data_IF_560408009280
#
_entry.id   IF_560408009280
#
_cell.length_a   1.000
_cell.length_b   1.000
_cell.length_c   1.000
_cell.angle_alpha   90.00
_cell.angle_beta   90.00
_cell.angle_gamma   90.00
#
_symmetry.space_group_name_H-M   'P 1'
#
loop_
_entity.id
_entity.type
_entity.pdbx_description
1 polymer ?
#
# COMPACT_ATOMS: atom_id res chain seq x y z
N UNK A 1 41.50 7.91 17.84
CA UNK A 1 40.59 6.70 17.38
C UNK A 1 39.62 6.48 18.29
N UNK A 2 38.40 6.82 17.98
CA UNK A 2 37.25 6.66 19.16
C UNK A 2 36.14 6.26 18.38
N UNK A 3 35.72 5.04 18.27
CA UNK A 3 35.20 4.38 18.19
C UNK A 3 33.82 4.65 18.60
N UNK A 4 32.46 5.20 17.91
CA UNK A 4 31.03 5.42 18.12
C UNK A 4 30.33 4.47 17.81
N UNK A 5 30.73 3.44 18.58
CA UNK A 5 29.56 2.46 18.46
C UNK A 5 28.07 2.64 17.91
N UNK A 6 27.31 2.47 17.03
CA UNK A 6 25.65 2.40 17.48
C UNK A 6 25.44 2.40 18.58
N UNK A 7 24.57 3.14 19.52
CA UNK A 7 23.78 2.98 20.19
C UNK A 7 22.72 1.50 20.18
N UNK A 8 22.92 0.84 20.94
CA UNK A 8 21.95 -0.24 20.66
C UNK A 8 20.31 0.43 20.20
N UNK A 9 20.08 0.20 18.65
CA UNK A 9 18.28 0.89 18.55
C UNK A 9 17.44 -0.50 18.73
N UNK A 10 16.60 -0.30 19.69
CA UNK A 10 16.11 -0.93 20.73
C UNK A 10 14.48 -1.06 19.35
N UNK A 11 14.67 -1.31 17.98
CA UNK A 11 14.43 -1.75 16.72
C UNK A 11 14.14 -3.53 16.66
N UNK A 12 13.32 -3.80 17.27
CA UNK A 12 13.12 -5.28 17.49
C UNK A 12 12.27 -5.85 16.10
N UNK A 13 11.14 -4.87 16.20
CA UNK A 13 10.13 -4.96 15.29
C UNK A 13 9.42 -3.74 15.25
N UNK A 14 9.16 -3.56 13.37
CA UNK A 14 8.79 -2.45 12.78
C UNK A 14 7.00 -2.22 13.41
N UNK A 15 6.16 -3.18 13.59
CA UNK A 15 4.89 -3.89 13.91
C UNK A 15 4.65 -3.45 15.18
N UNK A 16 5.84 -3.49 16.29
CA UNK A 16 5.61 -3.18 17.45
C UNK A 16 5.44 -1.50 17.84
N UNK A 17 6.42 -0.97 16.65
CA UNK A 17 6.41 0.43 17.53
C UNK A 17 5.60 1.21 17.70
N UNK A 18 5.92 2.10 18.68
CA UNK A 18 5.07 3.12 19.22
C UNK A 18 4.95 4.27 18.89
N UNK A 19 4.20 5.40 18.48
CA UNK A 19 4.42 7.05 17.78
C UNK A 19 4.46 7.72 19.76
N UNK A 20 5.33 8.89 19.21
CA UNK A 20 5.24 9.79 20.08
C UNK A 20 3.67 10.60 20.07
N UNK A 21 3.68 11.12 21.00
CA UNK A 21 2.10 11.44 21.98
C UNK A 21 1.48 12.39 20.25
N UNK A 22 2.31 13.18 19.28
CA UNK A 22 1.24 14.12 18.25
C UNK A 22 1.49 13.01 17.31
N UNK A 23 1.58 11.95 17.34
CA UNK A 23 1.64 10.93 16.25
C UNK A 23 0.92 9.63 16.66
N UNK A 24 0.39 9.80 17.88
CA UNK A 24 -0.65 8.56 18.48
C UNK A 24 -2.10 8.72 17.56
N UNK A 25 -2.79 9.27 17.87
CA UNK A 25 -4.20 9.66 16.55
C UNK A 25 -3.81 9.59 15.80
N UNK A 26 -3.16 9.92 14.52
CA UNK A 26 -2.83 9.32 13.44
C UNK A 26 -2.19 7.96 12.98
N UNK A 27 -1.21 7.44 13.96
CA UNK A 27 -1.00 6.16 13.95
C UNK A 27 -2.14 5.43 14.18
N UNK A 28 -3.14 5.42 15.38
CA UNK A 28 -4.23 4.58 15.78
C UNK A 28 -5.25 5.01 14.23
N UNK A 29 -5.52 5.75 13.65
CA UNK A 29 -6.73 6.21 12.58
C UNK A 29 -6.05 5.32 11.55
N UNK A 30 -4.63 5.55 11.23
CA UNK A 30 -3.76 4.87 9.50
C UNK A 30 -3.96 3.54 10.16
N UNK A 31 -4.09 2.85 10.89
CA UNK A 31 -3.95 1.20 11.05
C UNK A 31 -5.32 0.82 11.16
N UNK A 32 -6.23 0.99 12.03
CA UNK A 32 -7.52 1.20 11.60
C UNK A 32 -8.23 1.02 10.46
N UNK A 33 -7.96 2.26 9.71
CA UNK A 33 -8.03 2.67 8.16
C UNK A 33 -7.63 1.19 7.27
N UNK A 34 -6.26 1.34 7.26
CA UNK A 34 -5.43 0.07 6.90
C UNK A 34 -6.22 -1.29 7.10
N UNK A 35 -6.58 -1.71 8.14
CA UNK A 35 -7.09 -3.08 9.03
C UNK A 35 -8.76 -2.88 7.91
N UNK A 36 -8.91 -2.73 6.84
CA UNK A 36 -10.09 -2.69 6.55
C UNK A 36 -10.45 -3.81 5.44
N UNK A 37 -11.70 -4.50 5.83
CA UNK A 37 -12.02 -5.80 4.77
C UNK A 37 -13.85 -5.65 4.93
N UNK A 38 -14.43 -6.47 4.32
CA UNK A 38 -15.89 -6.59 4.12
C UNK A 38 -16.35 -6.92 5.68
N UNK A 39 -15.76 -7.26 6.44
CA UNK A 39 -16.66 -7.99 7.82
C UNK A 39 -16.62 -6.78 8.98
N UNK A 40 -15.61 -5.92 8.73
CA UNK A 40 -15.55 -5.17 9.55
C UNK A 40 -15.26 -3.53 9.22
N UNK A 41 -15.96 -3.26 8.15
CA UNK A 41 -16.19 -1.63 7.13
C UNK A 41 -16.74 -0.79 8.22
N UNK A 42 -18.31 -1.07 8.75
CA UNK A 42 -19.12 -0.42 9.37
C UNK A 42 -18.31 -0.39 11.34
N UNK A 43 -18.17 -0.95 11.77
CA UNK A 43 -17.26 -1.11 12.62
C UNK A 43 -15.91 0.34 12.83
N UNK A 44 -15.25 0.05 11.86
CA UNK A 44 -14.20 0.83 11.20
C UNK A 44 -14.62 2.20 10.95
N UNK A 45 -15.84 2.58 10.26
CA UNK A 45 -16.35 3.79 9.82
C UNK A 45 -16.97 4.30 10.86
N UNK A 46 -17.57 4.00 12.02
CA UNK A 46 -17.78 4.31 13.31
C UNK A 46 -16.35 4.48 14.17
N UNK A 47 -15.76 4.15 14.21
CA UNK A 47 -14.23 4.63 14.65
C UNK A 47 -13.53 5.61 14.53
N UNK A 48 -13.78 5.81 12.58
CA UNK A 48 -12.69 6.71 12.60
C UNK A 48 -14.04 7.56 12.70
N UNK A 49 -15.23 8.04 12.35
CA UNK A 49 -16.20 9.49 13.04
C UNK A 49 -16.14 9.08 14.22
N UNK A 50 -15.69 8.30 14.88
CA UNK A 50 -15.69 8.85 16.47
C UNK A 50 -14.50 9.76 16.44
N UNK A 51 -13.02 9.50 15.96
CA UNK A 51 -11.69 9.88 15.92
C UNK A 51 -11.90 11.47 15.68
N UNK A 52 -12.74 11.50 14.64
CA UNK A 52 -13.18 12.87 13.95
C UNK A 52 -13.67 13.93 14.89
N UNK A 53 -15.15 13.38 15.30
CA UNK A 53 -16.08 13.85 16.36
C UNK A 53 -15.34 14.81 17.46
N UNK A 54 -14.57 13.51 18.37
CA UNK A 54 -13.62 13.93 19.68
C UNK A 54 -12.48 14.61 19.38
N UNK A 55 -12.41 15.23 17.88
CA UNK A 55 -11.19 16.13 17.77
C UNK A 55 -9.57 15.51 17.75
N UNK A 56 -9.54 14.36 17.57
CA UNK A 56 -8.44 13.61 17.52
C UNK A 56 -7.76 13.32 16.12
N UNK A 57 -8.65 13.31 15.34
CA UNK A 57 -7.65 14.11 14.04
C UNK A 57 -8.94 14.82 13.08
N UNK A 58 -8.40 15.73 12.66
CA UNK A 58 -9.46 16.36 11.64
C UNK A 58 -9.43 15.58 10.28
N UNK A 59 -11.06 15.58 9.83
CA UNK A 59 -11.55 14.87 8.52
C UNK A 59 -10.80 14.86 7.31
N UNK A 60 -9.92 15.96 6.66
CA UNK A 60 -8.94 15.60 5.83
C UNK A 60 -8.02 14.92 5.99
N UNK A 61 -7.30 14.71 7.40
CA UNK A 61 -6.48 13.08 7.41
C UNK A 61 -7.22 12.53 7.29
N UNK A 62 -8.14 11.76 7.69
CA UNK A 62 -8.69 10.85 7.33
C UNK A 62 -9.05 10.75 5.84
N UNK A 63 -9.85 11.61 5.11
CA UNK A 63 -9.94 11.01 3.57
C UNK A 63 -8.45 10.77 2.66
N UNK A 64 -7.77 11.58 3.22
CA UNK A 64 -6.08 11.69 3.17
C UNK A 64 -5.41 10.07 2.91
N UNK A 65 -5.64 9.38 4.14
CA UNK A 65 -5.33 7.44 4.24
C UNK A 65 -5.92 7.48 3.72
N UNK A 66 -7.04 7.10 3.51
CA UNK A 66 -8.28 6.55 2.66
C UNK A 66 -7.79 6.33 0.91
N UNK A 67 -7.31 7.94 0.61
CA UNK A 67 -6.93 8.08 -0.53
C UNK A 67 -5.54 7.46 -0.81
N UNK A 68 -4.60 7.18 0.35
CA UNK A 68 -3.49 6.73 0.15
C UNK A 68 -3.35 5.24 -0.03
N UNK A 69 -4.06 4.63 1.09
CA UNK A 69 -4.31 3.14 0.58
C UNK A 69 -5.17 2.65 -0.09
N UNK A 70 -6.08 3.58 -0.92
CA UNK A 70 -7.00 2.89 -2.00
C UNK A 70 -6.20 3.33 -3.24
N UNK A 71 -4.77 3.44 -3.51
CA UNK A 71 -3.67 3.59 -4.28
C UNK A 71 -2.61 2.20 -4.31
N UNK A 72 -2.66 1.80 -2.90
CA UNK A 72 -2.15 0.70 -2.10
C UNK A 72 -2.92 -0.33 -2.84
N UNK A 73 -3.55 -0.34 -2.16
CA UNK A 73 -4.93 -2.12 -1.69
C UNK A 73 -5.82 -1.83 -2.83
N UNK A 74 -5.52 -1.53 -4.40
CA UNK A 74 -5.89 -1.45 -5.64
C UNK A 74 -7.23 -2.50 -5.58
N UNK A 75 -7.29 -4.00 -5.34
CA UNK A 75 -8.10 -4.79 -4.98
C UNK A 75 -8.80 -4.64 -4.00
N UNK A 76 -9.28 -3.94 -3.35
CA UNK A 76 -9.92 -3.38 -2.38
C UNK A 76 -10.33 -2.05 -2.17
N UNK A 77 -10.56 -1.27 -3.67
CA UNK A 77 -10.39 0.37 -3.75
C UNK A 77 -12.42 0.56 -3.42
N UNK A 78 -13.36 -0.57 -3.69
CA UNK A 78 -14.62 -0.70 -3.49
C UNK A 78 -14.57 -0.49 -2.03
N UNK A 79 -14.16 -1.26 -1.50
CA UNK A 79 -14.03 -1.07 0.56
C UNK A 79 -14.04 -0.08 0.70
N UNK A 80 -12.70 0.72 0.20
CA UNK A 80 -12.32 1.95 0.37
C UNK A 80 -13.42 3.21 -0.02
N UNK A 81 -13.77 3.74 -1.18
CA UNK A 81 -15.16 4.10 -1.86
C UNK A 81 -16.25 4.15 -0.93
N UNK A 82 -16.31 2.85 -0.68
CA UNK A 82 -17.57 2.60 0.65
C UNK A 82 -16.93 3.47 2.63
N UNK A 83 -15.82 3.49 2.99
CA UNK A 83 -15.66 4.03 3.77
C UNK A 83 -15.34 5.48 3.58
N UNK A 84 -14.89 6.13 2.37
CA UNK A 84 -14.70 7.31 2.36
C UNK A 84 -16.48 8.25 2.06
N UNK A 85 -17.47 7.23 1.20
CA UNK A 85 -18.66 7.67 1.33
C UNK A 85 -18.99 7.73 2.62
N UNK A 86 -19.05 6.99 3.41
CA UNK A 86 -19.74 7.02 5.17
C UNK A 86 -18.80 7.99 5.89
N UNK A 87 -17.78 8.59 5.65
CA UNK A 87 -17.30 9.43 6.21
C UNK A 87 -18.22 10.96 5.84
N UNK A 88 -17.91 10.75 4.02
CA UNK A 88 -18.65 12.44 3.70
C UNK A 88 -20.01 12.97 4.15
N UNK A 89 -20.81 11.46 4.49
CA UNK A 89 -22.26 11.28 4.68
C UNK A 89 -22.68 11.78 5.64
N UNK A 90 -21.60 11.34 7.05
CA UNK A 90 -21.55 11.83 8.09
C UNK A 90 -21.30 13.44 8.56
N UNK A 91 -20.58 13.79 7.46
CA UNK A 91 -19.75 15.42 8.34
C UNK A 91 -20.43 16.60 7.21
N UNK A 92 -21.42 15.88 6.58
CA UNK A 92 -21.77 16.52 5.07
C UNK A 92 -20.79 17.03 4.35
N UNK A 93 -19.80 16.57 4.16
CA UNK A 93 -18.19 16.65 3.49
C UNK A 93 -18.27 17.04 1.96
N UNK A 94 -17.58 17.44 1.15
CA UNK A 94 -17.40 17.51 -0.05
C UNK A 94 -15.90 17.43 -0.33
N UNK A 95 -14.89 16.29 -0.78
CA UNK A 95 -13.40 16.60 -1.07
C UNK A 95 -13.12 15.30 -1.91
N UNK A 96 -13.04 15.80 -3.04
CA UNK A 96 -12.57 15.12 -4.27
C UNK A 96 -10.94 14.13 -4.09
N UNK A 97 -10.77 12.73 -3.76
CA UNK A 97 -9.58 12.32 -3.48
C UNK A 97 -9.00 12.61 -5.11
N UNK A 98 -7.14 12.45 -4.43
CA UNK A 98 -6.15 12.43 -5.46
C UNK A 98 -6.53 11.12 -6.31
N UNK A 99 -6.46 9.91 -6.02
CA UNK A 99 -6.89 8.63 -6.73
C UNK A 99 -8.13 8.73 -7.90
N UNK A 100 -7.76 9.48 -9.06
CA UNK A 100 -8.60 9.06 -10.07
C UNK A 100 -9.74 7.78 -10.15
N UNK A 101 -9.29 6.45 -9.67
CA UNK A 101 -10.28 5.52 -9.69
C UNK A 101 -11.19 5.60 -8.57
N UNK A 102 -11.11 6.20 -7.27
CA UNK A 102 -11.70 6.49 -6.00
C UNK A 102 -12.41 7.36 -6.16
N UNK A 103 -11.90 8.76 -7.18
CA UNK A 103 -12.57 9.47 -6.85
C UNK A 103 -14.21 9.57 -8.32
N UNK A 104 -13.51 8.17 -9.02
CA UNK A 104 -14.97 8.07 -10.01
C UNK A 104 -15.52 7.05 -9.61
N UNK A 105 -15.68 6.22 -8.62
CA UNK A 105 -16.50 5.27 -7.98
C UNK A 105 -16.76 6.03 -7.19
N UNK A 106 -16.53 7.13 -6.35
CA UNK A 106 -17.95 8.11 -5.52
C UNK A 106 -18.91 8.54 -6.16
N UNK A 107 -18.21 8.85 -7.85
CA UNK A 107 -18.99 9.77 -8.50
C UNK A 107 -20.17 8.82 -8.84
N UNK A 108 -19.50 7.90 -9.16
CA UNK A 108 -20.59 6.87 -9.67
C UNK A 108 -22.33 6.66 -8.09
N UNK A 109 -21.66 6.30 -7.66
CA UNK A 109 -21.76 6.88 -5.84
C UNK A 109 -23.26 8.07 -5.80
N UNK A 110 -23.36 9.07 -6.49
CA UNK A 110 -23.64 10.22 -6.22
C UNK A 110 -23.12 11.65 -5.90
N UNK A 111 -21.92 11.59 -5.51
CA UNK A 111 -21.30 12.59 -5.25
C UNK A 111 -20.23 13.52 -6.56
N UNK A 112 -20.85 14.71 -6.41
CA UNK A 112 -20.33 15.84 -7.69
C UNK A 112 -19.28 16.27 -7.44
N UNK A 113 -17.74 16.32 -7.49
CA UNK A 113 -16.88 17.06 -7.53
C UNK A 113 -16.06 17.94 -8.77
N UNK A 114 -16.15 19.37 -8.06
CA UNK A 114 -15.54 20.42 -9.30
C UNK A 114 -14.69 20.51 -10.11
N UNK A 115 -15.17 20.46 -11.34
CA UNK A 115 -13.87 20.41 -12.43
C UNK A 115 -13.86 18.74 -12.84
N UNK A 116 -14.35 17.75 -12.59
CA UNK A 116 -14.28 16.30 -12.59
C UNK A 116 -15.35 15.56 -13.24
N UNK A 117 -15.01 14.58 -14.01
CA UNK A 117 -15.56 14.10 -15.14
C UNK A 117 -15.13 12.75 -15.07
N UNK A 118 -15.90 11.74 -15.08
CA UNK A 118 -15.21 10.38 -14.95
C UNK A 118 -15.38 10.03 -16.78
N UNK A 119 -13.86 9.03 -16.64
CA UNK A 119 -13.15 9.27 -18.03
C UNK A 119 -13.30 7.45 -17.58
N UNK A 120 -13.43 6.97 -16.86
CA UNK A 120 -13.64 5.04 -17.10
C UNK A 120 -14.92 5.09 -16.09
N UNK A 121 -15.52 3.38 -17.01
CA UNK A 121 -16.84 2.95 -16.32
C UNK A 121 -16.43 2.55 -14.90
N UNK A 122 -17.54 2.75 -13.79
CA UNK A 122 -17.33 1.75 -12.93
C UNK A 122 -16.47 0.35 -12.74
N UNK A 123 -17.20 -0.42 -13.39
CA UNK A 123 -16.66 -1.73 -14.09
C UNK A 123 -15.76 -2.15 -14.49
N UNK A 124 -15.04 -1.50 -14.51
CA UNK A 124 -13.47 -0.90 -15.40
C UNK A 124 -12.54 -0.99 -13.44
N UNK A 125 -12.76 -0.09 -13.20
CA UNK A 125 -12.57 0.25 -12.17
C UNK A 125 -12.06 -0.99 -11.04
N UNK A 126 -13.82 -1.71 -10.55
CA UNK A 126 -13.84 -2.63 -9.96
C UNK A 126 -13.28 -4.03 -10.19
N UNK A 127 -13.03 -4.49 -11.89
CA UNK A 127 -11.89 -5.29 -12.53
C UNK A 127 -10.81 -4.96 -12.77
N UNK A 128 -9.98 -4.91 -11.73
CA UNK A 128 -8.20 -4.68 -11.94
C UNK A 128 -7.75 -4.74 -13.17
N UNK A 129 -8.24 -6.04 -13.78
CA UNK A 129 -7.96 -6.25 -15.17
C UNK A 129 -9.28 -6.80 -15.86
N UNK A 130 -9.39 -6.61 -17.14
CA UNK A 130 -10.28 -7.59 -17.70
C UNK A 130 -10.47 -8.62 -17.74
N UNK A 131 -11.79 -9.27 -17.60
CA UNK A 131 -11.84 -10.77 -17.76
C UNK A 131 -11.72 -11.95 -18.67
N UNK A 132 -11.25 -10.88 -19.47
CA UNK A 132 -10.47 -11.99 -21.11
C UNK A 132 -8.88 -11.53 -20.92
N UNK A 133 -8.62 -10.99 -20.06
CA UNK A 133 -7.35 -11.24 -19.76
C UNK A 133 -6.29 -12.28 -18.83
N UNK A 134 -5.68 -12.39 -19.21
CA UNK A 134 -4.89 -13.70 -17.90
C UNK A 134 -4.78 -13.05 -16.90
N UNK A 135 -3.97 -11.34 -16.94
CA UNK A 135 -3.53 -10.53 -15.41
C UNK A 135 -4.87 -10.77 -14.60
N UNK A 136 -6.36 -10.69 -14.81
CA UNK A 136 -7.41 -11.06 -14.29
C UNK A 136 -7.16 -12.15 -13.51
N UNK A 137 -6.38 -13.40 -13.88
CA UNK A 137 -6.58 -14.87 -13.63
C UNK A 137 -5.63 -14.94 -12.28
N UNK A 138 -4.39 -14.42 -13.03
CA UNK A 138 -3.57 -14.12 -12.35
C UNK A 138 -3.32 -13.43 -10.81
N UNK A 139 -3.84 -11.95 -11.04
CA UNK A 139 -3.73 -11.32 -10.01
C UNK A 139 -4.70 -11.85 -8.69
N UNK A 140 -6.27 -12.54 -8.94
CA UNK A 140 -6.69 -13.29 -7.93
C UNK A 140 -6.66 -14.93 -7.40
N UNK A 141 -5.36 -15.26 -8.34
CA UNK A 141 -4.27 -16.81 -7.71
C UNK A 141 -5.66 -17.40 -8.42
N UNK A 142 -6.09 -17.47 -9.46
CA UNK A 142 -7.19 -18.33 -10.19
C UNK A 142 -6.34 -19.36 -11.46
N UNK A 143 -5.39 -20.24 -10.74
CA UNK A 143 -4.60 -21.22 -11.61
C UNK A 143 -5.11 -21.66 -12.54
N UNK A 144 -6.21 -22.86 -11.83
CA UNK A 144 -7.02 -23.57 -12.64
C UNK A 144 -7.88 -22.76 -13.60
N UNK A 145 -8.71 -21.76 -13.49
CA UNK A 145 -9.41 -20.84 -14.64
C UNK A 145 -7.92 -20.25 -15.69
N UNK A 146 -6.71 -19.70 -15.05
CA UNK A 146 -5.81 -19.33 -16.37
C UNK A 146 -5.39 -20.81 -16.96
N UNK A 147 -5.08 -21.59 -16.60
CA UNK A 147 -4.85 -22.84 -17.60
C UNK A 147 -6.06 -23.05 -18.36
N UNK A 148 -7.08 -23.56 -17.94
CA UNK A 148 -8.13 -23.65 -18.92
C UNK A 148 -8.67 -22.75 -20.31
N UNK A 149 -8.19 -21.51 -19.57
CA UNK A 149 -8.94 -20.34 -20.73
C UNK A 149 -7.69 -19.88 -21.11
N UNK A 150 -6.38 -20.08 -21.08
CA UNK A 150 -5.33 -19.70 -21.75
C UNK A 150 -3.96 -20.62 -21.67
N UNK A 151 -4.52 -21.91 -22.27
CA UNK A 151 -3.31 -23.39 -22.60
C UNK A 151 -2.67 -22.76 -23.45
N UNK A 152 -2.39 -21.40 -24.44
CA UNK A 152 -1.34 -21.23 -24.73
C UNK A 152 -0.88 -19.83 -24.68
N UNK A 153 -0.80 -19.28 -23.30
CA UNK A 153 0.05 -18.20 -22.65
C UNK A 153 1.22 -18.14 -22.84
N UNK A 154 1.68 -17.05 -24.04
CA UNK A 154 2.87 -16.05 -24.39
C UNK A 154 3.58 -16.34 -22.15
N UNK A 155 4.12 -16.88 -21.38
CA UNK A 155 4.34 -16.66 -20.30
C UNK A 155 5.35 -15.32 -20.26
N UNK A 156 6.03 -14.75 -21.00
CA UNK A 156 7.24 -13.91 -21.37
C UNK A 156 7.19 -12.48 -21.83
N UNK A 157 5.70 -12.46 -22.29
CA UNK A 157 5.30 -11.37 -23.08
C UNK A 157 4.26 -10.61 -22.16
N UNK A 158 4.83 -9.22 -22.21
CA UNK A 158 4.14 -8.32 -21.51
C UNK A 158 2.83 -7.72 -21.95
N UNK A 159 1.80 -7.82 -21.10
CA UNK A 159 0.09 -7.54 -21.37
C UNK A 159 0.07 -6.24 -20.22
N UNK A 160 -0.27 -5.10 -20.87
CA UNK A 160 -0.19 -4.07 -20.02
C UNK A 160 1.15 -3.77 -19.49
N UNK A 161 1.94 -3.45 -20.14
CA UNK A 161 3.39 -3.48 -19.55
C UNK A 161 4.34 -4.39 -17.99
N UNK A 162 3.31 -5.10 -18.17
CA UNK A 162 3.99 -6.29 -16.92
C UNK A 162 3.37 -7.70 -17.84
N UNK A 163 4.48 -8.63 -17.17
CA UNK A 163 4.66 -9.94 -17.56
C UNK A 163 3.60 -10.59 -16.42
N UNK A 164 3.32 -11.50 -16.85
CA UNK A 164 2.75 -12.62 -16.39
C UNK A 164 3.31 -12.90 -14.83
N UNK A 165 4.58 -13.63 -14.98
CA UNK A 165 4.83 -13.53 -13.78
C UNK A 165 5.06 -12.05 -13.06
N UNK A 166 5.49 -11.44 -13.06
CA UNK A 166 5.78 -9.82 -12.76
C UNK A 166 3.93 -9.80 -11.99
N UNK A 167 2.91 -9.88 -12.79
CA UNK A 167 1.54 -9.47 -12.34
C UNK A 167 1.79 -10.60 -10.79
N UNK A 168 1.66 -12.05 -11.55
CA UNK A 168 1.75 -13.40 -9.75
C UNK A 168 2.57 -12.87 -8.27
N UNK A 169 3.44 -12.03 -8.86
CA UNK A 169 4.59 -11.54 -8.04
C UNK A 169 3.78 -10.03 -7.23
N UNK A 170 3.46 -8.88 -8.04
CA UNK A 170 2.81 -8.31 -7.41
C UNK A 170 2.02 -8.10 -6.79
N UNK A 171 1.30 -9.21 -6.79
CA UNK A 171 -0.04 -9.93 -6.22
C UNK A 171 -0.32 -10.59 -5.27
N UNK A 172 0.96 -11.06 -5.15
CA UNK A 172 1.04 -12.28 -4.20
C UNK A 172 0.43 -13.49 -4.36
N UNK A 173 0.28 -13.63 -5.49
CA UNK A 173 -0.73 -14.88 -6.47
C UNK A 173 0.47 -15.93 -6.37
N UNK A 174 0.47 -16.84 -5.15
CA UNK A 174 1.30 -17.98 -4.72
C UNK A 174 1.10 -18.97 -5.99
N UNK A 175 -0.02 -19.34 -6.40
CA UNK A 175 -0.42 -20.40 -7.11
C UNK A 175 0.43 -20.57 -8.51
N UNK A 176 0.23 -19.48 -8.92
CA UNK A 176 0.15 -18.77 -10.35
C UNK A 176 1.42 -18.64 -10.55
N UNK A 177 2.31 -18.34 -9.35
CA UNK A 177 3.28 -17.88 -9.55
C UNK A 177 4.23 -18.97 -9.74
N UNK A 178 3.89 -20.04 -9.45
CA UNK A 178 4.62 -21.24 -8.93
C UNK A 178 4.31 -22.07 -10.22
N UNK A 179 3.26 -21.95 -10.95
CA UNK A 179 2.80 -22.22 -12.14
C UNK A 179 3.74 -21.64 -13.21
N UNK A 180 3.58 -20.14 -13.27
CA UNK A 180 4.73 -19.72 -13.92
C UNK A 180 6.16 -19.86 -13.94
N UNK A 181 6.56 -20.07 -13.04
CA UNK A 181 7.86 -20.27 -13.15
C UNK A 181 8.31 -22.05 -13.41
N UNK A 182 7.36 -22.94 -13.30
CA UNK A 182 8.05 -24.16 -13.63
C UNK A 182 7.44 -24.38 -15.23
N UNK A 183 6.36 -23.24 -16.16
CA UNK A 183 6.57 -23.36 -17.74
C UNK A 183 8.06 -22.59 -17.79
N UNK A 184 8.89 -21.71 -17.22
CA UNK A 184 9.72 -21.27 -16.87
C UNK A 184 10.24 -19.63 -17.51
N UNK A 185 8.94 -18.90 -16.58
CA UNK A 185 9.06 -17.73 -17.04
C UNK A 185 10.17 -16.49 -16.21
N UNK A 186 10.55 -15.75 -16.74
CA UNK A 186 11.66 -14.82 -16.31
C UNK A 186 11.38 -13.82 -15.59
N UNK A 187 12.28 -13.90 -14.55
CA UNK A 187 12.12 -12.18 -13.72
C UNK A 187 12.24 -10.86 -14.72
N UNK A 188 12.24 -9.74 -14.35
CA UNK A 188 12.78 -8.50 -15.25
C UNK A 188 12.93 -8.20 -13.65
N UNK A 189 13.56 -6.68 -14.31
CA UNK A 189 14.29 -5.57 -13.52
C UNK A 189 13.03 -4.97 -12.87
N UNK A 190 11.79 -5.51 -12.45
CA UNK A 190 10.90 -4.83 -11.67
C UNK A 190 10.52 -6.28 -10.50
N UNK A 191 11.05 -7.05 -11.05
CA UNK A 191 10.28 -7.91 -10.23
C UNK A 191 10.68 -8.52 -8.98
N UNK A 192 12.06 -7.76 -8.41
CA UNK A 192 12.16 -7.65 -7.08
C UNK A 192 11.34 -6.33 -6.35
N UNK A 193 10.90 -5.33 -7.04
CA UNK A 193 10.26 -4.25 -6.13
C UNK A 193 8.62 -4.61 -6.23
N UNK A 194 8.09 -5.93 -7.02
CA UNK A 194 6.83 -5.94 -7.11
C UNK A 194 6.90 -7.16 -5.76
N UNK A 195 8.17 -8.33 -5.47
CA UNK A 195 7.96 -8.95 -4.55
C UNK A 195 7.82 -8.32 -3.19
N UNK A 196 8.53 -7.02 -3.02
CA UNK A 196 8.23 -6.65 -2.11
C UNK A 196 7.40 -5.61 -1.67
N UNK A 197 5.99 -5.22 -2.51
CA UNK A 197 4.86 -4.83 -2.84
C UNK A 197 3.76 -5.42 -3.15
N UNK A 198 4.22 -6.87 -3.04
CA UNK A 198 2.71 -7.65 -3.06
C UNK A 198 3.28 -8.53 -1.57
N UNK A 199 4.36 -8.38 -0.42
CA UNK A 199 3.78 -8.68 0.92
C UNK A 199 3.85 -10.81 0.55
N UNK A 200 4.10 -11.02 -0.22
CA UNK A 200 4.07 -12.84 -0.19
C UNK A 200 5.50 -13.39 0.25
N UNK A 201 5.48 -13.41 1.62
CA UNK A 201 6.62 -14.04 1.84
C UNK A 201 7.11 -15.48 1.37
N UNK A 202 6.70 -16.15 0.53
CA UNK A 202 7.11 -17.54 -0.08
C UNK A 202 7.84 -16.80 -1.42
N UNK A 203 6.55 -15.84 -1.91
CA UNK A 203 7.38 -15.50 -3.44
C UNK A 203 8.95 -14.55 -3.15
N UNK A 204 8.80 -14.08 -1.92
CA UNK A 204 10.03 -12.93 -1.63
C UNK A 204 11.19 -13.66 -1.35
N UNK A 205 10.86 -14.89 -0.40
CA UNK A 205 11.98 -15.65 0.21
C UNK A 205 12.41 -16.80 -0.89
N UNK A 206 11.91 -17.36 -1.93
CA UNK A 206 12.07 -18.09 -3.12
C UNK A 206 12.90 -17.20 -3.94
N UNK A 207 12.50 -15.95 -4.47
CA UNK A 207 13.43 -14.99 -4.99
C UNK A 207 15.10 -14.87 -4.54
N UNK A 208 15.15 -14.22 -3.14
CA UNK A 208 16.21 -15.01 -2.75
C UNK A 208 16.78 -15.58 -2.36
N UNK A 209 16.66 -17.00 -2.38
CA UNK A 209 16.55 -18.34 -2.53
C UNK A 209 17.41 -18.81 -4.40
N UNK A 210 16.75 -18.06 -5.01
CA UNK A 210 16.99 -17.79 -6.95
C UNK A 210 18.13 -16.53 -6.90
N UNK A 211 18.73 -16.07 -5.91
CA UNK A 211 19.57 -15.00 -6.45
C UNK A 211 19.59 -13.54 -6.45
N UNK A 212 17.80 -13.36 -6.19
CA UNK A 212 17.32 -11.96 -6.75
C UNK A 212 18.43 -10.57 -5.57
N UNK A 213 18.44 -9.37 -6.02
CA UNK A 213 19.28 -8.91 -5.00
C UNK A 213 17.98 -7.72 -4.35
N UNK A 214 18.17 -7.47 -3.64
CA UNK A 214 17.29 -6.70 -3.33
C UNK A 214 17.32 -5.34 -2.50
N UNK A 215 18.29 -4.79 -2.99
CA UNK A 215 18.76 -3.66 -2.52
C UNK A 215 17.95 -2.24 -2.56
N UNK A 216 18.18 -1.51 -1.47
CA UNK A 216 17.25 -0.42 -1.54
C UNK A 216 16.08 0.17 -1.14
N UNK A 217 15.24 -1.48 -1.08
CA UNK A 217 13.84 -1.62 -0.99
C UNK A 217 13.75 -1.45 0.47
N UNK A 218 13.82 -1.14 1.78
CA UNK A 218 12.92 -1.38 2.43
C UNK A 218 12.08 -0.22 3.12
N UNK A 219 12.46 1.18 2.50
CA UNK A 219 11.19 1.95 2.15
C UNK A 219 9.95 1.63 1.56
N UNK A 220 10.56 0.85 0.50
CA UNK A 220 9.04 0.04 -0.13
C UNK A 220 8.62 -0.97 0.28
N UNK A 221 9.17 -1.65 1.18
CA UNK A 221 8.13 -2.80 2.68
C UNK A 221 7.43 -2.33 3.16
N UNK A 222 8.07 -0.90 3.52
CA UNK A 222 7.21 -0.13 4.85
C UNK A 222 6.09 0.61 4.06
N UNK A 223 6.38 1.25 3.39
CA UNK A 223 4.96 1.71 2.67
C UNK A 223 4.21 1.03 2.05
N UNK A 224 4.26 0.00 1.63
CA UNK A 224 3.42 -1.45 1.25
C UNK A 224 2.90 -1.93 3.11
N UNK A 225 3.47 -1.61 4.23
CA UNK A 225 3.23 -2.22 5.60
C UNK A 225 3.67 -4.03 5.55
N UNK A 226 4.26 -4.00 4.77
CA UNK A 226 4.95 -5.15 4.54
C UNK A 226 6.27 -5.52 5.56
N UNK A 227 5.87 -5.59 7.08
CA UNK A 227 7.07 -4.98 7.88
C UNK A 227 7.89 -6.42 8.07
N UNK A 228 7.53 -7.34 7.68
CA UNK A 228 8.25 -8.73 8.10
C UNK A 228 9.09 -9.00 7.00
N UNK A 229 8.88 -8.49 5.80
CA UNK A 229 10.01 -7.97 4.75
C UNK A 229 10.92 -6.89 5.07
N UNK A 230 10.29 -5.63 5.89
CA UNK A 230 11.67 -4.52 6.10
C UNK A 230 12.48 -5.29 7.18
N UNK A 231 11.99 -6.10 8.04
CA UNK A 231 12.61 -6.56 9.01
C UNK A 231 13.58 -7.51 8.57
N UNK A 232 13.62 -8.31 7.28
CA UNK A 232 14.38 -9.29 6.95
C UNK A 232 15.63 -8.18 6.02
N UNK A 233 15.11 -7.59 5.20
CA UNK A 233 15.44 -6.56 4.61
C UNK A 233 16.78 -5.79 5.61
N UNK A 234 16.51 -5.93 6.61
CA UNK A 234 17.10 -4.54 7.67
C UNK A 234 18.10 -5.57 8.26
N UNK A 235 17.64 -7.11 8.73
CA UNK A 235 18.81 -7.97 9.26
C UNK A 235 19.49 -8.98 8.50
N UNK A 236 18.91 -9.02 7.36
CA UNK A 236 20.25 -10.02 6.71
C UNK A 236 20.71 -8.69 5.28
N UNK A 237 20.38 -7.43 4.99
CA UNK A 237 20.62 -6.90 4.38
C UNK A 237 21.34 -5.52 4.64
N UNK A 238 21.16 -5.53 6.22
CA UNK A 238 21.36 -3.96 6.59
C UNK A 238 21.10 -2.92 6.19
N UNK A 239 19.74 -2.82 5.38
CA UNK A 239 19.31 -2.03 5.11
C UNK A 239 18.53 -1.18 6.22
N UNK A 240 19.01 0.60 6.18
CA UNK A 240 17.78 1.20 6.94
C UNK A 240 16.83 2.30 6.47
N UNK A 241 15.86 2.21 6.74
CA UNK A 241 14.92 3.60 6.14
C UNK A 241 15.55 4.72 6.53
N UNK A 242 15.00 5.99 5.67
CA UNK A 242 15.84 7.02 6.03
C UNK A 242 15.08 8.46 5.39
N UNK A 243 14.01 8.20 5.00
CA UNK A 243 13.13 9.26 5.05
C UNK A 243 11.42 9.19 5.86
N UNK A 244 11.51 10.12 6.88
CA UNK A 244 10.65 10.32 7.99
C UNK A 244 9.13 10.71 7.42
N UNK A 245 9.93 11.69 5.90
CA UNK A 245 8.77 12.77 5.29
C UNK A 245 8.06 11.50 4.20
N UNK A 246 8.54 10.42 4.25
CA UNK A 246 7.72 9.39 3.07
C UNK A 246 7.66 8.50 4.04
N UNK A 247 7.60 8.31 5.33
CA UNK A 247 6.79 7.27 6.26
C UNK A 247 5.69 7.68 6.14
N UNK A 248 5.28 9.46 6.47
CA UNK A 248 4.32 10.08 7.25
C UNK A 248 3.30 9.98 5.45
N UNK A 249 3.92 10.30 4.38
CA UNK A 249 3.17 10.65 3.34
C UNK A 249 2.61 9.30 3.49
N UNK A 250 3.04 7.90 3.26
CA UNK A 250 2.13 6.56 3.55
C UNK A 250 1.74 5.99 4.50
N UNK A 251 1.33 6.72 5.82
CA UNK A 251 1.00 7.15 6.62
C UNK A 251 1.43 6.46 8.06
N UNK A 252 2.66 5.61 7.96
CA UNK A 252 3.60 5.17 8.99
C UNK A 252 4.06 5.93 9.79
N UNK A 253 2.73 6.19 10.51
CA UNK A 253 3.51 7.51 11.41
C UNK A 253 4.19 6.80 12.51
N UNK A 254 4.13 5.53 13.37
CA UNK A 254 5.12 4.83 14.21
C UNK A 254 6.51 4.65 13.71
N UNK A 255 6.57 4.40 12.08
CA UNK A 255 7.75 4.67 11.86
C UNK A 255 8.31 6.13 11.74
N UNK A 256 7.77 7.05 11.49
CA UNK A 256 8.00 8.36 11.30
C UNK A 256 8.44 8.54 12.86
N UNK A 257 8.08 8.35 13.54
CA UNK A 257 7.95 8.50 15.01
C UNK A 257 9.37 7.95 15.72
N UNK A 258 9.67 6.47 15.50
CA UNK A 258 10.99 6.11 15.43
C UNK A 258 11.96 6.80 14.63
N UNK A 259 12.19 7.17 13.46
CA UNK A 259 12.77 7.74 12.62
C UNK A 259 13.23 9.20 13.78
N UNK A 260 12.65 9.98 13.61
CA UNK A 260 12.74 11.68 14.66
C UNK A 260 13.62 10.95 16.01
N UNK A 261 13.19 10.00 16.52
CA UNK A 261 13.15 10.09 17.98
C UNK A 261 14.99 9.23 17.99
N UNK A 262 15.52 8.87 16.47
CA UNK A 262 16.73 8.42 16.17
C UNK A 262 17.74 9.51 15.55
N UNK A 263 16.89 10.59 15.57
CA UNK A 263 17.60 11.88 14.39
C UNK A 263 17.69 12.09 13.31
N UNK A 264 16.87 11.02 12.76
CA UNK A 264 16.86 11.45 11.04
C UNK A 264 16.60 12.77 10.18
N UNK A 265 17.05 13.18 9.64
CA UNK A 265 17.31 14.79 9.14
C UNK A 265 15.36 14.66 8.62
N UNK A 266 14.92 15.45 9.09
CA UNK A 266 13.50 16.27 8.91
C UNK A 266 13.77 16.89 8.01
N UNK A 267 14.92 17.75 7.61
CA UNK A 267 15.19 18.02 5.76
C UNK A 267 15.05 17.66 4.79
N UNK A 268 15.14 15.91 4.90
CA UNK A 268 15.17 15.11 3.80
C UNK A 268 13.81 15.32 2.82
N UNK A 269 13.30 16.22 2.85
CA UNK A 269 12.01 16.43 2.04
C UNK A 269 11.11 15.63 1.02
N UNK A 270 10.53 14.64 1.68
CA UNK A 270 9.46 14.48 0.13
C UNK A 270 8.50 15.83 -0.16
N UNK A 271 8.16 16.80 -0.99
CA UNK A 271 7.90 17.62 -1.52
C UNK A 271 6.67 17.46 -1.16
N UNK A 272 5.75 16.70 -0.66
CA UNK A 272 4.00 16.53 -0.28
C UNK A 272 3.94 16.88 1.13
N UNK A 273 4.69 16.38 1.98
CA UNK A 273 4.89 16.78 3.41
C UNK A 273 4.37 18.27 3.54
N UNK A 274 4.82 19.10 3.27
CA UNK A 274 4.75 20.65 3.74
C UNK A 274 3.42 21.06 2.97
N UNK A 275 2.46 20.18 2.50
CA UNK A 275 1.59 20.48 2.33
C UNK A 275 0.08 20.20 3.46
N UNK A 276 0.57 18.91 3.82
CA UNK A 276 -0.22 18.32 4.84
C UNK A 276 0.18 18.69 6.54
N UNK A 277 0.99 19.37 6.98
CA UNK A 277 1.44 20.48 7.78
C UNK A 277 0.63 21.83 7.68
N UNK A 278 0.96 21.94 6.73
CA UNK A 278 0.21 23.36 6.83
C UNK A 278 -1.45 23.63 6.53
N UNK A 279 -2.04 22.17 6.83
CA UNK A 279 -3.40 22.07 6.88
C UNK A 279 -3.62 21.63 8.38
N UNK A 280 -2.40 21.50 8.85
CA UNK A 280 -2.62 20.92 10.38
C UNK A 280 -2.54 22.13 12.00
N UNK A 281 -2.17 22.91 10.73
CA UNK A 281 -1.62 24.70 11.62
C UNK A 281 -3.20 25.56 11.42
#
# INVERSE_FOLDING_TARGET
MSSSEPKNENWRNYSDLKPINVFEYPDQASKIIWGINCNNIIQISSQIIELITTHKIPIQMALYFIDIFSQIRIKEIKLFSELYQKILNAFSYIYKPQNNKLATLLHYQGFKFENFEPIMKEEKILKLYSTESPLYYIAWDKVNDLKSKFPNLDINQEINDITPLDCAIKYGSELCFNYLKNLGANYTNKSEKYAVQGGNKNIFMQMIEEGKSFDNMINTALDYRNYEIAEYLKSNLRQTPDSMAESMYFCNYSVASCLISNGADINKIYNLFLFILIIVL
#
